data_IF_112507046328
#
_entry.id   IF_112507046328
#
_cell.length_a   1.000
_cell.length_b   1.000
_cell.length_c   1.000
_cell.angle_alpha   90.00
_cell.angle_beta   90.00
_cell.angle_gamma   90.00
#
_symmetry.space_group_name_H-M   'P 1'
#
loop_
_entity.id
_entity.type
_entity.pdbx_description
1 polymer ?
#
# COMPACT_ATOMS: atom_id res chain seq x y z
N UNK A 1 21.85 21.32 34.64
CA UNK A 1 20.30 21.41 34.02
C UNK A 1 19.89 20.24 33.12
N UNK A 2 19.06 19.57 33.77
CA UNK A 2 18.75 18.40 32.79
C UNK A 2 17.58 18.52 32.11
N UNK A 3 17.57 18.74 30.88
CA UNK A 3 16.57 18.62 29.84
C UNK A 3 15.69 17.00 30.00
N UNK A 4 14.56 17.02 30.80
CA UNK A 4 13.59 15.90 30.46
C UNK A 4 13.42 16.03 29.57
N UNK A 5 12.85 15.06 28.58
CA UNK A 5 12.51 14.90 27.45
C UNK A 5 11.17 14.53 27.51
N UNK A 6 10.50 14.71 27.74
CA UNK A 6 8.76 14.52 27.81
C UNK A 6 8.46 13.45 26.76
N UNK A 7 8.58 12.15 26.85
CA UNK A 7 7.76 11.38 25.66
C UNK A 7 6.54 11.51 25.71
N UNK A 8 5.97 11.91 24.73
CA UNK A 8 4.63 12.16 24.70
C UNK A 8 3.86 10.70 24.72
N UNK A 9 3.18 10.09 25.82
CA UNK A 9 2.94 9.33 25.38
C UNK A 9 1.56 8.77 24.50
N UNK A 10 1.56 7.91 23.62
CA UNK A 10 0.46 7.11 23.43
C UNK A 10 -0.14 7.45 22.83
N UNK A 11 -0.67 7.71 21.48
CA UNK A 11 -1.58 8.16 20.71
C UNK A 11 -3.12 7.12 20.69
N UNK A 12 -3.59 6.94 22.08
CA UNK A 12 -4.65 5.75 21.95
C UNK A 12 -5.44 6.35 20.17
N UNK A 13 -5.26 5.15 19.53
CA UNK A 13 -5.58 5.52 18.16
C UNK A 13 -6.89 4.49 18.39
N UNK A 14 -8.36 5.33 18.98
CA UNK A 14 -9.43 5.21 19.09
C UNK A 14 -9.97 5.22 17.78
N UNK A 15 -10.34 4.51 16.99
CA UNK A 15 -10.93 4.83 15.60
C UNK A 15 -11.49 3.43 15.31
N UNK A 16 -12.51 3.38 13.84
CA UNK A 16 -13.47 2.90 13.74
C UNK A 16 -12.42 1.65 12.27
N UNK A 17 -12.52 0.42 12.72
CA UNK A 17 -11.62 -0.50 11.34
C UNK A 17 -12.40 -0.17 9.93
N UNK A 18 -11.29 0.23 9.05
CA UNK A 18 -11.61 0.74 7.64
C UNK A 18 -11.06 -0.77 6.97
N UNK A 19 -10.05 -1.53 7.77
CA UNK A 19 -10.14 -3.07 6.94
C UNK A 19 -9.91 -4.04 8.17
N UNK A 20 -11.06 -5.29 8.73
CA UNK A 20 -10.51 -6.26 9.00
C UNK A 20 -10.12 -7.46 8.13
N UNK A 21 -9.14 -8.11 8.95
CA UNK A 21 -8.48 -9.68 8.22
C UNK A 21 -9.31 -10.35 9.54
N UNK A 22 -9.82 -11.38 8.87
CA UNK A 22 -10.58 -12.07 10.26
C UNK A 22 -10.06 -13.63 9.80
N UNK A 23 -9.51 -14.10 10.65
CA UNK A 23 -8.93 -15.86 10.93
C UNK A 23 -8.46 -15.90 8.90
N UNK A 24 -7.73 -15.28 8.78
CA UNK A 24 -7.83 -15.54 6.93
C UNK A 24 -6.88 -16.47 6.53
N UNK A 25 -6.91 -17.55 5.52
CA UNK A 25 -6.11 -18.83 5.04
C UNK A 25 -5.54 -18.24 4.28
N UNK A 26 -4.73 -18.52 3.42
CA UNK A 26 -4.03 -17.97 2.07
C UNK A 26 -3.15 -19.22 1.64
N UNK A 27 -3.81 -20.05 0.84
CA UNK A 27 -2.99 -21.28 0.41
C UNK A 27 -2.77 -21.66 -0.93
N UNK A 28 -1.61 -21.82 -1.11
CA UNK A 28 -1.50 -22.76 -3.11
C UNK A 28 -1.25 -23.64 -3.01
N UNK A 29 -2.58 -24.18 -4.26
CA UNK A 29 -2.43 -25.87 -4.47
C UNK A 29 -1.43 -25.84 -5.66
N UNK A 30 -0.52 -26.81 -5.59
CA UNK A 30 0.57 -26.88 -6.59
C UNK A 30 0.79 -28.66 -6.87
N UNK A 31 1.79 -28.60 -7.89
CA UNK A 31 1.44 -30.20 -7.98
C UNK A 31 2.19 -31.12 -6.97
N UNK A 32 3.31 -30.20 -6.41
CA UNK A 32 4.35 -30.79 -5.30
C UNK A 32 3.15 -30.89 -3.90
N UNK A 33 2.08 -30.20 -3.54
CA UNK A 33 1.24 -30.27 -2.47
C UNK A 33 0.77 -28.82 -2.27
N UNK A 34 0.52 -28.63 -1.42
CA UNK A 34 -0.30 -27.35 -0.82
C UNK A 34 0.58 -26.55 0.02
N UNK A 35 1.22 -25.05 0.10
CA UNK A 35 1.97 -24.50 0.44
C UNK A 35 0.67 -23.47 1.03
N UNK A 36 1.01 -23.62 2.64
CA UNK A 36 -0.09 -22.52 3.44
C UNK A 36 0.55 -21.10 3.70
N UNK A 37 0.86 -20.78 2.46
CA UNK A 37 1.41 -18.85 2.72
C UNK A 37 0.60 -17.81 3.83
N UNK A 38 -0.09 -18.05 4.11
CA UNK A 38 -1.15 -17.51 5.09
C UNK A 38 -1.80 -18.45 6.02
N UNK A 39 -2.15 -18.40 7.24
CA UNK A 39 -2.47 -19.37 7.94
C UNK A 39 -2.89 -19.24 9.31
N UNK A 40 -4.13 -18.55 9.68
CA UNK A 40 -5.07 -18.33 10.89
C UNK A 40 -4.57 -16.43 10.75
N UNK A 41 -4.82 -15.52 9.77
CA UNK A 41 -4.35 -14.06 10.38
C UNK A 41 -5.25 -13.32 10.57
N UNK A 42 -5.22 -12.88 11.86
CA UNK A 42 -5.76 -11.32 12.01
C UNK A 42 -5.26 -10.28 12.47
N UNK A 43 -5.90 -9.30 11.43
CA UNK A 43 -5.16 -7.91 11.18
C UNK A 43 -6.21 -7.10 11.07
N UNK A 44 -5.80 -5.82 11.91
CA UNK A 44 -6.60 -4.76 11.70
C UNK A 44 -6.20 -3.21 11.73
N UNK A 45 -7.15 -2.51 10.80
CA UNK A 45 -6.68 -1.15 10.17
C UNK A 45 -7.66 -0.29 10.59
N UNK A 46 -7.20 0.73 11.36
CA UNK A 46 -8.25 1.72 11.96
C UNK A 46 -7.58 3.01 10.76
N UNK A 47 -8.83 4.01 10.67
CA UNK A 47 -9.09 4.64 9.59
C UNK A 47 -8.20 6.05 9.59
N UNK A 48 -7.17 6.35 8.98
CA UNK A 48 -6.11 7.12 9.21
C UNK A 48 -5.23 7.24 9.71
N UNK A 49 -5.08 5.62 10.40
CA UNK A 49 -3.65 5.35 10.73
C UNK A 49 -2.65 4.41 9.82
N UNK A 50 -1.37 4.19 10.18
CA UNK A 50 -0.62 3.06 9.35
C UNK A 50 -0.31 2.14 10.51
N UNK A 51 -0.40 1.09 9.72
CA UNK A 51 -0.35 -0.65 10.51
C UNK A 51 1.11 -1.20 9.51
N UNK A 52 1.83 -1.33 10.54
CA UNK A 52 2.97 -1.94 9.80
C UNK A 52 2.96 -3.35 9.79
N UNK A 53 3.24 -4.04 8.88
CA UNK A 53 3.56 -5.45 8.79
C UNK A 53 4.75 -5.68 8.67
N UNK A 54 5.78 -6.63 9.55
CA UNK A 54 6.69 -6.44 9.39
C UNK A 54 6.72 -8.55 9.62
N UNK A 55 8.08 -8.65 9.47
CA UNK A 55 8.69 -10.45 9.39
C UNK A 55 9.72 -10.60 7.93
N UNK A 56 10.45 -11.85 8.61
CA UNK A 56 11.32 -12.50 7.42
C UNK A 56 10.78 -12.55 5.61
N UNK A 57 11.50 -12.74 4.63
CA UNK A 57 11.14 -13.18 3.12
C UNK A 57 10.51 -14.10 3.63
N UNK A 58 9.45 -14.49 2.98
CA UNK A 58 8.32 -15.73 2.89
C UNK A 58 7.74 -16.14 4.07
N UNK A 59 7.60 -14.76 4.88
CA UNK A 59 6.46 -14.52 6.19
C UNK A 59 5.12 -14.29 5.66
N UNK A 60 4.22 -14.46 4.42
CA UNK A 60 3.10 -14.12 3.80
C UNK A 60 2.84 -13.01 3.47
N UNK A 61 3.45 -11.73 3.99
CA UNK A 61 3.39 -10.20 4.17
C UNK A 61 2.50 -10.05 2.50
N UNK A 62 3.32 -10.04 1.81
CA UNK A 62 2.99 -9.64 0.34
C UNK A 62 1.81 -10.48 -0.29
N UNK A 63 1.93 -11.89 0.19
CA UNK A 63 0.81 -12.98 -0.12
C UNK A 63 -0.56 -12.07 0.67
N UNK A 64 -0.60 -11.44 1.96
CA UNK A 64 -0.99 -11.51 3.08
C UNK A 64 -2.27 -9.79 1.86
N UNK A 65 -0.98 -8.89 1.35
CA UNK A 65 -2.01 -8.10 0.54
C UNK A 65 -2.10 -8.11 -0.59
N UNK A 66 -1.80 -9.13 -1.29
CA UNK A 66 -2.10 -9.78 -2.66
C UNK A 66 -3.79 -10.29 -2.40
N UNK A 67 -3.60 -10.80 -1.16
CA UNK A 67 -5.22 -11.57 -0.91
C UNK A 67 -6.28 -10.14 -0.28
N UNK A 68 -5.79 -9.08 -0.04
CA UNK A 68 -6.80 -8.22 0.26
C UNK A 68 -7.46 -7.53 -1.10
N UNK A 69 -5.79 -7.26 -1.99
CA UNK A 69 -6.38 -6.77 -3.11
C UNK A 69 -6.92 -7.63 -4.01
N UNK A 70 -7.22 -9.32 -3.82
CA UNK A 70 -8.13 -10.29 -4.82
C UNK A 70 -7.02 -10.35 -6.00
N UNK A 71 -5.80 -10.07 -5.81
CA UNK A 71 -4.93 -10.49 -6.71
C UNK A 71 -4.34 -11.82 -7.28
N UNK A 72 -4.76 -12.67 -6.55
CA UNK A 72 -4.45 -14.12 -6.79
C UNK A 72 -5.04 -15.37 -7.44
N UNK A 73 -6.21 -14.20 -8.04
CA UNK A 73 -7.24 -14.72 -8.56
C UNK A 73 -6.41 -15.31 -10.43
N UNK A 74 -6.71 -16.32 -10.67
CA UNK A 74 -6.10 -17.03 -11.59
C UNK A 74 -4.47 -17.45 -11.72
N UNK A 75 -4.05 -18.06 -10.46
CA UNK A 75 -3.01 -18.54 -9.61
C UNK A 75 -3.37 -19.53 -9.24
N UNK A 76 -2.31 -20.65 -8.76
CA UNK A 76 -2.29 -21.14 -7.81
C UNK A 76 -3.05 -20.87 -6.30
N UNK A 77 -2.98 -19.58 -5.85
CA UNK A 77 -3.20 -19.24 -4.80
C UNK A 77 -4.93 -18.85 -4.52
N UNK A 78 -5.16 -19.44 -3.01
CA UNK A 78 -6.85 -19.32 -2.97
C UNK A 78 -7.12 -18.59 -1.83
N UNK A 79 -7.92 -18.07 -1.09
CA UNK A 79 -8.88 -17.32 0.34
C UNK A 79 -8.82 -18.98 0.51
N UNK A 80 -8.54 -19.83 1.30
CA UNK A 80 -9.55 -21.05 2.06
C UNK A 80 -10.60 -20.93 2.61
N UNK A 81 -10.15 -20.22 3.62
CA UNK A 81 -11.03 -19.44 4.93
C UNK A 81 -10.73 -18.57 5.49
N UNK A 82 -11.76 -17.69 6.14
CA UNK A 82 -11.44 -16.34 6.94
C UNK A 82 -12.46 -15.02 5.65
N UNK A 83 -12.73 -14.21 6.55
CA UNK A 83 -13.00 -12.94 6.14
C UNK A 83 -11.95 -11.94 5.84
N UNK A 84 -12.62 -11.18 4.99
CA UNK A 84 -11.76 -9.35 4.57
C UNK A 84 -13.10 -8.25 4.46
N UNK A 85 -12.98 -8.10 5.83
CA UNK A 85 -13.83 -6.56 5.80
C UNK A 85 -13.60 -5.42 5.32
N UNK A 86 -14.01 -5.06 4.67
CA UNK A 86 -13.97 -3.00 3.81
C UNK A 86 -15.04 -2.23 4.39
N UNK A 87 -14.42 -1.39 5.53
CA UNK A 87 -15.91 -1.10 6.22
C UNK A 87 -17.30 -1.34 6.23
N UNK A 88 -16.50 -2.88 7.02
CA UNK A 88 -17.58 -3.68 7.41
C UNK A 88 -18.10 -4.98 6.27
N UNK A 89 -17.99 -4.59 5.08
CA UNK A 89 -18.29 -5.18 3.88
C UNK A 89 -17.36 -6.18 3.57
N UNK A 90 -17.45 -7.42 3.57
CA UNK A 90 -16.63 -8.50 3.22
C UNK A 90 -16.57 -8.68 1.79
N UNK A 91 -15.20 -8.51 1.09
CA UNK A 91 -14.21 -8.69 0.21
C UNK A 91 -13.92 -9.71 -0.80
N UNK A 92 -13.97 -11.01 0.05
CA UNK A 92 -13.78 -12.18 -0.08
C UNK A 92 -14.58 -12.51 -1.43
N UNK A 93 -15.90 -12.72 -1.50
CA UNK A 93 -16.52 -13.17 -2.31
C UNK A 93 -17.36 -12.18 -3.30
N UNK A 94 -16.98 -10.99 -3.83
CA UNK A 94 -17.79 -10.42 -4.14
C UNK A 94 -17.17 -11.05 -5.89
N UNK A 95 -18.01 -10.26 -6.99
CA UNK A 95 -17.90 -10.63 -8.01
C UNK A 95 -16.35 -9.89 -8.76
N UNK A 96 -16.17 -10.19 -9.82
CA UNK A 96 -14.87 -9.55 -10.43
C UNK A 96 -14.89 -8.06 -10.74
N UNK A 97 -16.35 -7.95 -10.93
CA UNK A 97 -16.74 -6.15 -11.68
C UNK A 97 -16.87 -5.58 -10.58
N UNK A 98 -17.31 -5.75 -9.18
CA UNK A 98 -17.18 -5.03 -7.99
C UNK A 98 -15.69 -4.40 -7.73
N UNK A 99 -14.88 -6.04 -7.81
CA UNK A 99 -13.77 -5.91 -7.10
C UNK A 99 -12.50 -5.28 -8.12
N UNK A 100 -12.89 -4.39 -9.46
CA UNK A 100 -11.97 -4.09 -10.21
C UNK A 100 -12.64 -2.41 -9.99
N UNK A 101 -13.92 -2.23 -9.37
CA UNK A 101 -14.27 -0.99 -9.20
C UNK A 101 -13.70 -0.67 -7.81
N UNK A 102 -13.58 -1.64 -6.83
CA UNK A 102 -12.96 -1.19 -5.68
C UNK A 102 -11.19 -0.78 -5.97
N UNK A 103 -10.52 -1.78 -6.78
CA UNK A 103 -9.41 -1.44 -6.85
C UNK A 103 -9.07 -0.05 -7.71
N UNK A 104 -7.94 1.02 -6.87
CA UNK A 104 -7.92 2.19 -7.42
C UNK A 104 -8.83 3.50 -6.81
N UNK A 105 -9.47 2.73 -6.52
CA UNK A 105 -10.89 3.53 -5.96
C UNK A 105 -11.11 3.89 -4.12
N UNK A 106 -11.04 2.61 -3.67
CA UNK A 106 -11.25 2.29 -2.29
C UNK A 106 -9.81 1.47 -1.78
N UNK A 107 -9.14 0.96 -2.76
CA UNK A 107 -7.76 0.19 -2.30
C UNK A 107 -7.13 0.59 -3.09
N UNK A 108 -5.59 0.58 -3.11
CA UNK A 108 -4.86 1.10 -4.00
C UNK A 108 -3.20 0.87 -3.54
N UNK A 109 -2.45 -0.38 -4.14
CA UNK A 109 -1.14 -0.45 -4.08
C UNK A 109 0.03 -0.02 -4.65
N UNK A 110 1.07 0.11 -3.67
CA UNK A 110 2.22 0.19 -4.24
C UNK A 110 3.09 -0.96 -4.35
N UNK A 111 3.59 -1.73 -5.41
CA UNK A 111 4.55 -3.23 -5.34
C UNK A 111 5.45 -2.72 -5.14
N UNK A 112 6.38 -3.76 -5.07
CA UNK A 112 7.74 -3.62 -4.26
C UNK A 112 8.76 -3.36 -5.36
N UNK A 113 8.64 -3.61 -6.27
CA UNK A 113 9.16 -3.19 -7.15
C UNK A 113 8.72 -2.42 -8.51
N UNK A 114 9.24 -0.78 -8.23
CA UNK A 114 8.25 0.01 -9.75
C UNK A 114 9.30 -0.06 -10.86
N UNK A 115 9.67 -0.90 -11.31
CA UNK A 115 10.39 -1.35 -12.71
C UNK A 115 9.58 -2.11 -13.49
N UNK A 116 8.37 -3.06 -12.61
CA UNK A 116 7.79 -3.92 -13.53
C UNK A 116 6.04 -3.41 -13.13
N UNK A 117 6.21 -2.24 -11.86
CA UNK A 117 4.80 -1.66 -12.09
C UNK A 117 3.82 -0.73 -13.63
N UNK A 118 5.13 0.39 -13.80
CA UNK A 118 5.07 1.28 -14.75
C UNK A 118 5.21 0.38 -16.39
N UNK A 119 4.39 0.59 -17.27
CA UNK A 119 4.41 -0.10 -18.61
C UNK A 119 5.23 0.37 -18.99
N UNK A 120 6.46 0.49 -19.39
CA UNK A 120 7.92 1.14 -19.96
C UNK A 120 7.80 1.47 -21.39
N UNK A 121 6.64 0.90 -22.24
CA UNK A 121 6.30 1.60 -23.70
C UNK A 121 4.15 2.50 -23.48
N UNK A 122 4.42 2.69 -22.34
CA UNK A 122 3.78 3.95 -22.35
C UNK A 122 3.87 5.72 -21.57
N UNK A 123 3.79 6.41 -21.65
CA UNK A 123 3.83 7.68 -21.02
C UNK A 123 3.26 8.10 -19.95
N UNK A 124 4.22 8.72 -19.13
CA UNK A 124 3.71 9.13 -17.49
C UNK A 124 2.25 9.34 -17.35
N UNK A 125 2.30 10.32 -18.01
CA UNK A 125 0.91 11.26 -18.26
C UNK A 125 -0.16 10.43 -18.61
N UNK A 126 -0.37 9.35 -19.48
CA UNK A 126 -1.24 8.29 -19.80
C UNK A 126 -1.51 7.45 -18.72
N UNK A 127 -0.17 6.87 -17.89
CA UNK A 127 -0.83 6.22 -17.51
C UNK A 127 -1.36 6.59 -15.96
N UNK A 128 -1.13 8.08 -15.36
CA UNK A 128 -1.99 8.31 -14.43
C UNK A 128 -3.48 8.77 -14.85
N UNK A 129 -3.40 9.12 -16.36
CA UNK A 129 -4.58 9.49 -16.61
C UNK A 129 -5.39 8.30 -16.99
N UNK A 130 -5.03 7.18 -17.46
CA UNK A 130 -6.20 5.87 -17.47
C UNK A 130 -6.75 5.49 -15.97
N UNK A 131 -5.50 5.76 -14.74
CA UNK A 131 -5.99 5.43 -13.75
C UNK A 131 -7.40 6.26 -13.21
N UNK A 132 -7.45 7.61 -13.72
CA UNK A 132 -8.22 8.58 -13.65
C UNK A 132 -9.38 8.41 -14.51
N UNK A 133 -9.65 8.24 -15.17
CA UNK A 133 -10.19 8.03 -16.58
C UNK A 133 -11.61 6.93 -16.09
N UNK A 134 -10.49 5.48 -15.65
CA UNK A 134 -11.33 4.48 -15.07
C UNK A 134 -12.05 4.37 -14.29
N UNK A 135 -12.21 5.45 -13.07
CA UNK A 135 -12.59 5.39 -11.56
C UNK A 135 -13.50 6.74 -11.97
N UNK A 136 -13.17 7.83 -12.41
CA UNK A 136 -13.71 8.96 -12.43
C UNK A 136 -14.30 9.50 -13.69
N UNK A 137 -15.59 9.91 -13.35
CA UNK A 137 -16.40 10.78 -14.60
C UNK A 137 -15.59 12.12 -14.93
N UNK A 138 -14.46 12.47 -16.00
CA UNK A 138 -14.45 13.95 -16.20
C UNK A 138 -13.91 13.53 -16.98
N UNK A 139 -13.60 14.83 -17.76
CA UNK A 139 -12.94 15.07 -19.33
C UNK A 139 -11.35 14.67 -19.13
N UNK A 140 -11.00 14.61 -20.43
CA UNK A 140 -9.63 14.07 -20.69
C UNK A 140 -8.77 15.24 -20.38
N UNK A 141 -9.05 16.28 -20.50
CA UNK A 141 -8.70 17.51 -19.55
C UNK A 141 -8.55 17.42 -18.56
N UNK A 142 -9.29 17.49 -17.84
CA UNK A 142 -9.67 17.52 -16.28
C UNK A 142 -8.83 16.26 -15.69
N UNK A 143 -8.87 14.94 -16.40
CA UNK A 143 -7.65 14.26 -15.85
C UNK A 143 -6.18 14.18 -16.16
N UNK A 144 -5.76 15.10 -16.72
CA UNK A 144 -4.59 15.89 -17.37
C UNK A 144 -3.91 16.73 -16.19
N UNK A 145 -5.50 17.48 -16.07
CA UNK A 145 -4.77 18.63 -15.20
C UNK A 145 -4.33 18.18 -13.10
N UNK A 146 -5.57 17.16 -12.96
CA UNK A 146 -5.23 16.21 -11.68
C UNK A 146 -4.02 15.47 -12.08
N UNK A 147 -3.76 14.91 -12.70
CA UNK A 147 -2.45 14.10 -12.93
C UNK A 147 -1.13 14.98 -12.47
N UNK A 148 -0.90 16.49 -13.46
CA UNK A 148 -0.18 17.42 -13.29
C UNK A 148 -0.05 17.40 -11.16
N UNK A 149 -1.33 17.93 -11.08
CA UNK A 149 -1.42 18.22 -9.95
C UNK A 149 -0.98 17.09 -8.68
N UNK A 150 -1.29 15.78 -8.92
CA UNK A 150 -1.06 14.64 -8.05
C UNK A 150 0.80 14.84 -8.19
N UNK A 151 1.03 14.66 -9.80
CA UNK A 151 2.49 14.72 -10.05
C UNK A 151 3.38 15.65 -9.08
N UNK A 152 2.94 17.12 -9.02
CA UNK A 152 3.21 18.43 -7.95
C UNK A 152 3.24 17.93 -6.07
N UNK A 153 2.41 17.29 -6.02
CA UNK A 153 2.14 17.15 -4.62
C UNK A 153 3.16 15.95 -4.20
N UNK A 154 3.82 14.86 -4.97
CA UNK A 154 4.68 14.28 -4.78
C UNK A 154 6.21 14.67 -5.04
N UNK A 155 6.06 16.07 -4.88
CA UNK A 155 7.64 16.70 -4.99
C UNK A 155 8.50 16.32 -6.66
N UNK A 156 8.10 15.88 -7.47
CA UNK A 156 8.46 16.12 -8.68
C UNK A 156 8.88 17.34 -9.65
N UNK A 157 9.83 17.86 -10.03
CA UNK A 157 10.33 19.03 -10.53
C UNK A 157 9.49 18.99 -12.01
N UNK A 158 9.36 19.81 -13.10
CA UNK A 158 9.31 20.15 -14.43
C UNK A 158 7.87 18.92 -14.80
N UNK A 159 6.83 18.95 -13.91
CA UNK A 159 6.08 17.58 -14.28
C UNK A 159 5.33 18.08 -15.86
N UNK A 160 5.22 19.10 -16.19
CA UNK A 160 4.04 18.75 -17.36
C UNK A 160 5.50 18.38 -18.71
N UNK A 161 6.42 18.46 -18.58
CA UNK A 161 7.76 17.44 -19.38
C UNK A 161 7.41 16.28 -19.20
N UNK A 162 7.71 15.77 -17.70
CA UNK A 162 7.22 14.29 -16.99
C UNK A 162 5.84 13.40 -17.63
N UNK A 163 4.87 14.51 -17.40
CA UNK A 163 3.73 13.88 -18.63
C UNK A 163 3.95 13.01 -19.85
N UNK A 164 5.07 13.66 -20.57
CA UNK A 164 5.63 12.88 -21.98
C UNK A 164 6.73 12.24 -21.94
N UNK A 165 7.17 12.06 -20.76
CA UNK A 165 8.50 11.08 -20.12
C UNK A 165 8.22 9.40 -20.23
N UNK A 166 8.80 9.13 -20.78
CA UNK A 166 8.62 7.06 -20.59
C UNK A 166 9.46 6.79 -19.38
N UNK A 167 8.76 5.34 -18.29
CA UNK A 167 9.45 5.33 -17.00
C UNK A 167 10.95 4.49 -17.55
N UNK A 168 11.54 4.75 -18.24
CA UNK A 168 12.99 4.46 -18.37
C UNK A 168 13.78 5.75 -18.45
N UNK A 169 13.18 6.75 -18.56
CA UNK A 169 13.89 8.28 -18.60
C UNK A 169 14.20 9.06 -17.05
N UNK A 170 13.44 8.17 -16.27
CA UNK A 170 13.41 8.48 -14.75
C UNK A 170 14.22 7.73 -13.79
N UNK A 171 15.09 8.15 -12.94
CA UNK A 171 15.73 7.86 -12.04
C UNK A 171 14.42 7.04 -11.03
N UNK A 172 15.46 6.61 -10.05
CA UNK A 172 14.22 5.63 -9.49
C UNK A 172 13.81 6.01 -8.47
N UNK A 173 13.84 7.00 -7.41
CA UNK A 173 13.16 8.03 -6.84
C UNK A 173 11.88 9.02 -7.46
N UNK A 174 12.30 8.94 -8.94
CA UNK A 174 11.42 9.50 -9.62
C UNK A 174 10.36 8.62 -9.68
N UNK A 175 10.67 7.56 -10.38
CA UNK A 175 9.74 6.35 -10.34
C UNK A 175 9.13 6.01 -9.77
N UNK A 176 9.61 6.05 -8.51
CA UNK A 176 8.96 6.00 -7.15
C UNK A 176 7.93 6.81 -6.82
N UNK A 177 8.47 8.66 -6.98
CA UNK A 177 7.17 9.35 -6.97
C UNK A 177 6.36 9.14 -7.74
N UNK A 178 6.39 8.85 -8.91
CA UNK A 178 5.78 8.83 -10.00
C UNK A 178 4.22 7.50 -9.62
N UNK A 179 4.86 5.85 -9.35
CA UNK A 179 3.80 4.92 -8.45
C UNK A 179 3.35 5.77 -7.21
N UNK A 180 3.68 6.50 -6.47
CA UNK A 180 2.70 6.78 -5.34
C UNK A 180 1.45 7.80 -5.93
N UNK A 181 2.46 8.46 -6.70
CA UNK A 181 1.06 9.73 -7.60
C UNK A 181 0.05 8.91 -7.99
N UNK A 182 0.50 7.81 -9.02
CA UNK A 182 -0.31 6.70 -9.30
C UNK A 182 -1.78 6.17 -8.74
N UNK A 183 -0.47 5.40 -7.40
CA UNK A 183 -1.64 5.01 -6.58
C UNK A 183 -2.69 5.67 -5.54
N UNK A 184 -2.17 7.06 -5.68
CA UNK A 184 -3.29 8.04 -4.29
C UNK A 184 -4.35 8.85 -5.82
N UNK A 185 -3.90 8.95 -6.92
CA UNK A 185 -4.84 10.16 -7.51
C UNK A 185 -5.88 10.26 -7.75
N UNK A 186 -6.76 8.92 -7.05
CA UNK A 186 -7.78 8.32 -7.08
C UNK A 186 -8.46 8.77 -5.61
N UNK A 187 -7.61 9.39 -4.69
CA UNK A 187 -7.80 9.42 -3.29
C UNK A 187 -8.48 8.29 -2.22
N UNK A 188 -7.35 6.72 -2.77
CA UNK A 188 -8.16 5.49 -2.29
C UNK A 188 -8.04 5.90 -0.52
N UNK A 189 -9.29 5.28 0.20
CA UNK A 189 -9.20 5.09 1.54
C UNK A 189 -8.60 4.34 2.38
N UNK A 190 -7.76 3.40 1.57
CA UNK A 190 -6.28 2.67 1.97
C UNK A 190 -5.41 2.34 0.92
N UNK A 191 -3.94 2.41 1.30
CA UNK A 191 -3.07 2.18 0.40
C UNK A 191 -2.37 1.27 0.97
N UNK A 192 -2.08 0.09 0.07
CA UNK A 192 -1.30 -0.95 1.00
C UNK A 192 0.26 -0.90 -0.38
N UNK A 193 0.87 -0.53 1.10
CA UNK A 193 2.85 0.12 0.33
C UNK A 193 3.29 -1.82 0.50
N UNK A 194 4.08 -2.22 -0.14
CA UNK A 194 5.00 -3.40 -0.26
C UNK A 194 6.03 -3.20 -0.30
N UNK A 195 6.83 -3.11 0.51
CA UNK A 195 8.36 -2.53 0.44
C UNK A 195 8.45 -1.28 -0.34
N UNK A 196 7.85 -0.26 -0.21
CA UNK A 196 8.15 0.88 -0.95
C UNK A 196 9.03 1.84 -1.17
N UNK A 197 9.97 1.50 -0.61
CA UNK A 197 11.09 2.46 -0.07
C UNK A 197 12.73 0.61 -0.73
N UNK A 198 12.57 0.04 -0.63
CA UNK A 198 13.09 -1.56 -1.14
C UNK A 198 14.15 -0.88 -2.42
N UNK A 199 15.24 -1.11 -2.56
CA UNK A 199 16.15 -0.55 -3.67
C UNK A 199 16.79 0.74 -3.36
N UNK A 200 15.79 1.71 -2.91
CA UNK A 200 16.55 3.23 -2.83
C UNK A 200 17.53 3.45 -1.65
N UNK A 201 18.50 3.77 -2.17
CA UNK A 201 19.81 4.77 -1.03
C UNK A 201 18.90 5.30 0.47
N UNK A 202 19.33 5.28 1.34
CA UNK A 202 18.72 6.29 2.74
C UNK A 202 18.47 7.10 2.46
N UNK A 203 18.86 8.08 1.73
CA UNK A 203 18.18 9.69 1.68
C UNK A 203 17.31 9.76 0.80
N UNK A 204 16.74 9.10 -0.19
CA UNK A 204 15.82 9.05 -0.99
C UNK A 204 14.59 8.14 -0.16
N UNK A 205 15.31 7.37 0.38
CA UNK A 205 14.14 6.37 1.71
C UNK A 205 13.54 7.71 2.28
N UNK A 206 14.24 8.28 3.26
CA UNK A 206 13.66 9.10 4.20
C UNK A 206 12.86 9.88 3.53
N UNK A 207 13.10 10.48 2.35
CA UNK A 207 12.49 11.76 1.20
C UNK A 207 10.93 10.81 0.67
N UNK A 208 10.84 9.69 0.47
CA UNK A 208 9.87 9.12 0.59
C UNK A 208 8.68 8.20 1.49
N UNK A 209 9.11 8.53 2.76
CA UNK A 209 8.80 7.90 3.91
C UNK A 209 8.27 9.41 3.92
N UNK A 210 8.47 10.47 4.27
CA UNK A 210 7.97 11.62 4.64
C UNK A 210 6.83 12.18 3.50
N UNK A 211 7.38 11.86 2.58
CA UNK A 211 6.14 12.09 1.61
C UNK A 211 4.91 11.21 1.85
N UNK A 212 5.25 10.37 1.95
CA UNK A 212 3.98 8.98 2.07
C UNK A 212 3.05 9.73 3.42
N UNK A 213 3.83 10.18 4.49
CA UNK A 213 3.46 10.36 6.01
C UNK A 213 2.76 12.31 5.47
N UNK A 214 3.02 12.40 4.53
CA UNK A 214 2.45 13.92 4.33
C UNK A 214 1.19 13.63 3.64
N UNK A 215 1.63 13.08 2.68
CA UNK A 215 -0.12 12.80 1.17
C UNK A 215 -1.12 11.95 2.25
N UNK A 216 -0.74 10.99 3.18
CA UNK A 216 -1.86 10.42 3.90
C UNK A 216 -2.28 11.38 4.61
N UNK A 217 -1.76 12.69 5.16
CA UNK A 217 -2.23 13.46 6.13
C UNK A 217 -3.39 14.28 4.90
N UNK A 218 -2.49 14.40 3.86
CA UNK A 218 -3.49 15.60 3.12
C UNK A 218 -4.63 15.02 2.37
N UNK A 219 -4.83 13.68 1.74
CA UNK A 219 -5.85 12.91 1.62
C UNK A 219 -6.72 12.08 2.39
N UNK A 220 -6.36 12.00 3.52
CA UNK A 220 -6.93 11.09 4.37
C UNK A 220 -6.74 9.99 4.09
N UNK A 221 -6.07 9.33 3.95
CA UNK A 221 -5.94 7.64 3.27
C UNK A 221 -5.26 6.99 4.64
N UNK A 222 -5.71 5.45 5.06
CA UNK A 222 -5.16 4.45 6.00
C UNK A 222 -3.79 3.67 5.11
N UNK A 223 -2.86 3.28 5.84
CA UNK A 223 -1.26 2.51 4.91
C UNK A 223 -1.65 1.26 6.22
N UNK A 224 -1.52 0.53 5.06
CA UNK A 224 -1.06 -0.71 5.54
C UNK A 224 0.26 -0.60 4.72
N UNK A 225 1.22 -0.97 5.73
CA UNK A 225 2.49 -0.21 5.25
C UNK A 225 3.66 -1.95 5.38
N UNK A 226 3.71 -2.42 4.60
CA UNK A 226 4.78 -3.63 4.28
C UNK A 226 6.34 -3.48 4.44
N UNK A 227 6.61 -3.91 5.47
CA UNK A 227 8.38 -4.03 5.07
C UNK A 227 9.63 -5.24 6.17
N UNK A 228 10.41 -5.54 5.83
CA UNK A 228 11.59 -6.02 6.83
C UNK A 228 12.03 -5.08 7.68
N UNK A 229 11.97 -3.97 7.60
CA UNK A 229 12.92 -2.36 8.61
C UNK A 229 12.08 -2.03 9.81
N UNK A 230 12.30 -2.81 10.59
CA UNK A 230 12.04 -1.91 11.99
C UNK A 230 12.41 -0.97 12.21
N UNK A 231 13.11 0.00 11.78
CA UNK A 231 13.46 1.08 11.88
C UNK A 231 12.77 2.39 10.68
N UNK A 232 12.26 1.78 10.02
CA UNK A 232 11.29 2.33 9.13
C UNK A 232 9.74 2.45 9.68
N UNK A 233 9.61 0.90 10.64
CA UNK A 233 8.48 0.84 10.96
C UNK A 233 7.86 2.12 11.97
N UNK A 234 9.39 1.79 13.23
CA UNK A 234 9.43 3.06 14.52
C UNK A 234 9.07 4.36 13.65
N UNK A 235 9.46 4.92 12.34
CA UNK A 235 8.96 6.13 12.15
C UNK A 235 7.89 6.18 11.08
N UNK A 236 7.21 5.15 10.75
CA UNK A 236 5.93 5.95 9.79
C UNK A 236 5.13 5.49 10.58
N UNK A 237 4.68 4.02 11.05
CA UNK A 237 3.93 2.97 11.80
C UNK A 237 3.12 3.75 13.24
N UNK A 238 2.06 3.51 13.51
CA UNK A 238 0.98 4.01 14.68
C UNK A 238 1.37 2.31 15.50
N UNK A 239 0.67 1.38 14.83
CA UNK A 239 0.93 0.35 15.18
C UNK A 239 1.45 -0.77 14.22
N UNK A 240 1.94 -2.16 14.86
CA UNK A 240 2.97 -3.01 14.20
C UNK A 240 2.00 -4.64 14.65
N UNK A 241 2.35 -5.10 13.32
CA UNK A 241 2.08 -6.86 13.03
C UNK A 241 3.18 -7.56 12.55
N UNK A 242 3.53 -8.19 13.93
CA UNK A 242 5.11 -9.27 13.11
C UNK A 242 4.24 -10.73 12.74
N UNK A 243 4.69 -10.86 11.46
CA UNK A 243 4.36 -11.70 11.11
C UNK A 243 5.40 -13.49 10.47
N UNK A 244 5.53 -14.29 11.25
CA UNK A 244 6.45 -15.44 10.82
C UNK A 244 5.56 -16.75 10.03
N UNK A 245 6.08 -17.33 9.33
CA UNK A 245 5.86 -18.60 8.74
C UNK A 245 4.06 -18.61 8.35
N UNK A 246 3.70 -17.57 7.95
CA UNK A 246 2.00 -16.84 7.43
C UNK A 246 1.44 -17.18 8.47
N UNK A 247 1.97 -16.80 9.79
CA UNK A 247 1.06 -16.30 11.15
C UNK A 247 1.08 -15.56 11.66
N UNK A 248 0.52 -14.47 12.36
CA UNK A 248 0.62 -13.27 13.16
C UNK A 248 1.29 -13.87 14.63
N UNK A 249 2.77 -13.40 15.22
CA UNK A 249 3.35 -13.85 16.45
C UNK A 249 3.01 -13.03 17.27
N UNK A 250 3.59 -11.61 16.54
CA UNK A 250 3.04 -10.40 18.04
C UNK A 250 2.38 -9.19 17.29
N UNK A 251 1.66 -8.62 18.32
CA UNK A 251 0.73 -7.37 17.64
C UNK A 251 0.38 -6.05 18.68
N UNK A 252 0.96 -4.89 18.44
CA UNK A 252 0.91 -3.97 19.30
C UNK A 252 1.01 -2.58 18.70
N UNK A 253 1.27 -1.76 19.70
CA UNK A 253 2.24 -0.27 19.44
C UNK A 253 3.07 -0.02 18.94
N UNK A 254 3.73 0.33 17.91
CA UNK A 254 5.37 0.74 17.68
C UNK A 254 6.20 1.15 18.96
N UNK A 255 5.38 1.60 20.16
CA UNK A 255 6.12 1.60 21.12
C UNK A 255 6.57 0.78 22.43
N UNK A 256 5.54 -0.58 21.97
CA UNK A 256 5.41 -2.02 22.94
C UNK A 256 6.48 -2.78 21.98
N UNK A 257 6.49 -3.32 20.69
CA UNK A 257 7.63 -3.89 20.17
C UNK A 257 8.98 -3.30 20.09
#
# INVERSE_FOLDING_TARGET
>A
MSETIKVETTKDVSGKNILEIKNMHTWFHMDSGVVKSVDGVDIELKEGSTLGIVGESGSGKSVTALSVMGLLMGTTGKIEEGQILLDGKDIVHISNEERRKLRGSKISMIFQEPMTSLNPVMKIGDQIMEAILMHQKVSKKEAEEKAIEMLRMTGLPRVEKMMKEYPFQLSGGQRQRVMIAMALVCNPEILIADEPTTALDVTIQAQILDLMNKLKKEIGTSILFITHDLGVVAEVCDQVVVMYCGRVVEKGSVYDI
#
